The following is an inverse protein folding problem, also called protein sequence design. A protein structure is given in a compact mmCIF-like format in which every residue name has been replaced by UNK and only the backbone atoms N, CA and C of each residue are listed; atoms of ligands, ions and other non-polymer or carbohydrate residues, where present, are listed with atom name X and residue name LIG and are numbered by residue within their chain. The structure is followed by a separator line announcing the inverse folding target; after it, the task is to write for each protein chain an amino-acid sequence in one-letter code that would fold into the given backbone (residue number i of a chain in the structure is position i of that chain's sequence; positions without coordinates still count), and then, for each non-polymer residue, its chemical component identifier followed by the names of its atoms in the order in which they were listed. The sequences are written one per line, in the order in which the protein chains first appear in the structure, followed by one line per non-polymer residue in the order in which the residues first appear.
data_IF_502577867257
#
_entry.id   IF_502577867257
#
_cell.length_a   1.000
_cell.length_b   1.000
_cell.length_c   1.000
_cell.angle_alpha   90.00
_cell.angle_beta   90.00
_cell.angle_gamma   90.00
#
_symmetry.space_group_name_H-M   'P 1'
#
loop_
_entity.id
_entity.type
_entity.pdbx_description
1 polymer ?
#
# COMPACT_ATOMS: atom_id res chain seq x y z
N UNK A 1 200.95 77.27 13.94
CA UNK A 1 199.32 76.41 12.92
C UNK A 1 199.09 75.34 13.86
N UNK A 2 199.49 74.26 14.46
CA UNK A 2 199.00 73.26 14.91
C UNK A 2 198.59 74.04 16.62
N UNK A 3 199.31 74.70 17.70
CA UNK A 3 198.89 75.70 18.61
C UNK A 3 197.50 76.23 18.49
N UNK A 4 197.57 77.46 17.49
CA UNK A 4 196.13 77.79 17.14
C UNK A 4 195.27 76.96 17.14
N UNK A 5 194.94 75.96 16.06
CA UNK A 5 194.25 74.84 16.26
C UNK A 5 193.94 74.16 17.12
N UNK A 6 194.57 74.17 18.33
CA UNK A 6 194.30 73.32 19.63
C UNK A 6 193.72 74.17 20.79
N UNK A 7 193.63 75.39 20.29
CA UNK A 7 193.44 76.44 21.18
C UNK A 7 192.08 76.62 21.01
N UNK A 8 191.74 76.51 19.32
CA UNK A 8 190.38 76.63 19.02
C UNK A 8 189.75 75.37 19.51
N UNK A 9 190.07 74.38 19.19
CA UNK A 9 189.56 73.10 19.19
C UNK A 9 189.26 72.79 21.18
N UNK A 10 190.19 73.56 22.05
CA UNK A 10 189.63 73.11 22.93
C UNK A 10 188.67 74.71 23.61
N UNK A 11 188.61 76.21 23.47
CA UNK A 11 187.83 76.38 23.10
C UNK A 11 185.87 76.27 22.90
N UNK A 12 186.52 75.36 21.93
CA UNK A 12 184.99 74.72 21.03
C UNK A 12 184.47 73.58 22.20
N UNK A 13 185.64 73.05 22.82
CA UNK A 13 185.28 72.00 24.00
C UNK A 13 184.70 72.78 25.02
N UNK A 14 185.40 73.37 25.64
CA UNK A 14 184.72 74.46 27.03
C UNK A 14 183.07 75.01 26.52
N UNK A 15 183.11 75.60 25.35
CA UNK A 15 181.66 76.39 24.94
C UNK A 15 181.16 75.02 24.44
N UNK A 16 180.93 74.02 24.11
CA UNK A 16 180.16 73.16 24.04
C UNK A 16 179.84 71.85 25.68
N UNK A 17 180.89 72.07 26.46
CA UNK A 17 180.47 71.45 27.76
C UNK A 17 179.63 72.35 28.64
N UNK A 18 179.82 74.12 28.67
CA UNK A 18 179.22 74.56 29.10
C UNK A 18 177.70 75.04 28.29
N UNK A 19 177.12 74.91 27.15
CA UNK A 19 176.49 73.89 26.45
C UNK A 19 175.48 73.06 26.42
N UNK A 20 176.22 72.00 26.89
CA UNK A 20 175.63 70.53 27.55
C UNK A 20 175.33 70.57 28.47
N UNK A 21 176.01 71.65 29.58
CA UNK A 21 175.89 72.00 30.47
C UNK A 21 174.35 72.89 31.37
N UNK A 22 174.05 73.69 30.31
CA UNK A 22 173.10 74.46 30.51
C UNK A 22 172.10 74.26 29.33
N UNK A 23 172.01 73.51 28.29
CA UNK A 23 170.96 72.78 28.00
C UNK A 23 169.62 71.86 28.46
N UNK A 24 169.84 71.41 29.39
CA UNK A 24 169.31 71.06 30.25
C UNK A 24 168.24 72.36 31.45
N UNK A 25 168.99 72.99 31.43
CA UNK A 25 168.46 74.28 32.48
C UNK A 25 167.62 74.69 31.35
N UNK A 26 167.98 75.52 30.54
CA UNK A 26 166.89 76.03 29.32
C UNK A 26 165.93 75.21 28.80
N UNK A 27 166.16 73.88 28.39
CA UNK A 27 165.19 73.25 28.43
C UNK A 27 164.14 72.74 28.90
N UNK A 28 164.70 72.27 30.65
CA UNK A 28 163.43 72.33 31.56
C UNK A 28 162.55 73.47 31.79
N UNK A 29 163.30 75.08 31.68
CA UNK A 29 162.41 76.41 31.68
C UNK A 29 161.74 76.49 30.99
N UNK A 30 162.26 76.00 29.44
CA UNK A 30 161.23 76.22 28.20
C UNK A 30 160.01 75.23 27.95
N UNK A 31 159.99 74.25 28.38
CA UNK A 31 159.13 73.07 29.02
C UNK A 31 158.41 73.72 29.77
N UNK A 32 158.93 73.99 31.11
CA UNK A 32 158.08 74.43 32.37
C UNK A 32 156.99 75.74 31.67
N UNK A 33 157.39 76.83 30.98
CA UNK A 33 157.02 78.22 30.57
C UNK A 33 155.74 77.42 29.25
N UNK A 34 156.67 76.88 28.62
CA UNK A 34 154.97 76.08 27.46
C UNK A 34 153.96 75.56 28.13
N UNK A 35 154.22 74.76 29.23
CA UNK A 35 153.28 73.84 29.42
C UNK A 35 152.23 75.06 30.27
N UNK A 36 153.12 76.12 31.07
CA UNK A 36 152.55 76.76 31.53
C UNK A 36 151.13 77.80 30.98
N UNK A 37 151.97 78.34 30.04
CA UNK A 37 151.11 78.99 28.58
C UNK A 37 150.01 77.66 27.88
N UNK A 38 150.19 76.75 27.86
CA UNK A 38 149.32 75.77 27.58
C UNK A 38 147.36 75.83 28.40
N UNK A 39 148.45 75.62 29.84
CA UNK A 39 147.32 75.39 30.65
C UNK A 39 146.86 76.73 31.28
N UNK A 40 147.01 77.97 30.83
CA UNK A 40 146.88 79.54 30.79
C UNK A 40 145.96 79.77 29.68
N UNK A 41 146.23 79.12 28.33
CA UNK A 41 144.86 79.45 27.57
C UNK A 41 144.30 77.91 27.11
N UNK A 42 144.26 77.10 27.79
CA UNK A 42 143.13 76.19 27.63
C UNK A 42 141.75 76.34 28.80
N UNK A 43 140.96 76.96 28.89
CA UNK A 43 140.09 76.77 29.66
C UNK A 43 139.43 75.92 30.75
N UNK A 44 140.32 74.83 30.61
CA UNK A 44 140.09 73.45 31.15
C UNK A 44 141.10 72.92 31.82
N UNK A 45 141.64 72.53 33.66
CA UNK A 45 142.79 71.69 33.51
C UNK A 45 142.75 70.23 33.16
N UNK A 46 143.38 70.11 33.48
CA UNK A 46 144.16 68.08 32.97
C UNK A 46 142.72 67.17 33.50
N UNK A 47 142.34 67.40 34.90
CA UNK A 47 141.56 66.68 35.82
C UNK A 47 140.27 66.83 35.02
N UNK A 48 139.74 67.97 34.87
CA UNK A 48 138.23 68.28 33.95
C UNK A 48 138.20 67.67 32.82
N UNK A 49 139.74 67.89 32.10
CA UNK A 49 139.26 66.48 30.41
C UNK A 49 139.62 65.41 31.09
N UNK A 50 139.46 64.48 32.13
CA UNK A 50 139.18 63.51 32.52
C UNK A 50 137.77 63.47 32.56
N UNK A 51 137.59 64.28 33.54
CA UNK A 51 135.87 64.20 33.97
C UNK A 51 135.44 64.35 32.91
N UNK A 52 135.49 64.94 31.49
CA UNK A 52 134.47 65.29 30.70
C UNK A 52 134.73 63.98 29.47
N UNK A 53 135.92 63.79 29.13
CA UNK A 53 136.26 62.03 28.91
C UNK A 53 135.26 61.04 29.45
N UNK A 54 135.42 60.97 30.87
CA UNK A 54 134.57 60.09 31.68
C UNK A 54 133.03 60.25 31.56
N UNK A 55 132.72 61.63 31.70
CA UNK A 55 131.36 62.42 31.32
C UNK A 55 130.71 61.77 30.08
N UNK A 56 131.56 61.94 29.03
CA UNK A 56 131.25 61.20 27.57
C UNK A 56 131.11 59.79 27.43
N UNK A 57 132.01 58.94 28.51
CA UNK A 57 131.60 57.57 28.07
C UNK A 57 130.25 57.04 29.03
N UNK A 58 130.08 58.17 30.31
CA UNK A 58 129.00 57.82 30.92
C UNK A 58 127.82 58.27 29.97
N UNK A 59 127.63 59.54 29.51
CA UNK A 59 126.54 59.44 28.49
C UNK A 59 126.29 59.12 27.24
N UNK A 60 127.71 58.16 26.74
CA UNK A 60 127.41 57.06 25.90
C UNK A 60 126.94 56.30 26.60
N UNK A 61 127.00 55.77 27.57
CA UNK A 61 126.72 54.66 28.59
C UNK A 61 125.30 54.48 28.50
N UNK A 62 124.35 55.52 28.97
CA UNK A 62 123.09 55.71 29.37
C UNK A 62 122.62 56.14 28.38
N UNK A 63 122.95 56.33 27.39
CA UNK A 63 122.74 56.84 25.76
C UNK A 63 122.35 55.50 25.52
N UNK A 64 123.10 54.14 25.43
CA UNK A 64 122.99 52.54 24.52
C UNK A 64 122.02 51.85 25.89
N UNK A 65 122.07 52.54 27.22
CA UNK A 65 121.47 51.48 28.46
C UNK A 65 119.69 52.34 28.29
N UNK A 66 119.64 53.15 27.95
CA UNK A 66 118.49 53.58 27.53
C UNK A 66 117.74 53.10 26.18
N UNK A 67 118.46 53.24 25.13
CA UNK A 67 117.96 52.52 23.54
C UNK A 67 117.59 51.18 24.11
N UNK A 68 118.65 50.63 24.89
CA UNK A 68 118.08 49.03 25.45
C UNK A 68 116.92 48.34 26.35
N UNK A 69 116.61 49.71 27.34
CA UNK A 69 115.39 49.70 27.39
C UNK A 69 114.61 50.38 26.81
N UNK A 70 114.00 50.77 26.20
CA UNK A 70 113.35 51.34 24.96
C UNK A 70 113.42 49.54 23.84
N UNK A 71 114.07 49.20 23.64
CA UNK A 71 114.29 47.67 22.82
C UNK A 71 113.49 47.13 23.57
N UNK A 72 114.19 46.91 24.48
CA UNK A 72 113.29 45.94 25.96
C UNK A 72 111.39 46.15 26.21
N UNK A 73 111.56 47.47 26.02
CA UNK A 73 109.78 47.63 26.52
C UNK A 73 109.24 47.45 25.02
N UNK A 74 109.97 48.25 24.18
CA UNK A 74 108.91 47.69 22.57
C UNK A 74 108.96 46.62 22.46
N UNK A 75 109.85 45.11 22.61
CA UNK A 75 109.78 43.94 22.45
C UNK A 75 108.55 42.83 23.23
N UNK A 76 108.67 43.74 24.50
CA UNK A 76 107.25 43.49 25.72
C UNK A 76 106.41 44.06 24.78
N UNK A 77 105.84 44.90 24.60
CA UNK A 77 104.98 45.21 23.98
C UNK A 77 104.47 44.32 23.01
N UNK A 78 105.09 44.33 21.86
CA UNK A 78 105.31 43.61 20.68
C UNK A 78 104.77 41.71 20.84
N UNK A 79 105.45 41.19 22.18
CA UNK A 79 105.37 40.40 22.08
C UNK A 79 103.49 40.02 22.79
N UNK A 80 103.26 41.30 24.01
CA UNK A 80 101.74 41.47 24.03
C UNK A 80 101.03 41.93 23.12
N UNK A 81 101.51 42.11 22.29
CA UNK A 81 100.59 41.97 20.73
C UNK A 81 100.08 41.50 19.54
N UNK A 82 101.19 40.49 19.90
CA UNK A 82 101.76 39.15 19.35
C UNK A 82 100.33 37.96 19.88
N UNK A 83 100.47 38.12 21.26
CA UNK A 83 99.55 37.22 22.29
C UNK A 83 98.08 37.46 21.82
N UNK A 84 97.40 38.97 21.94
CA UNK A 84 96.27 39.05 21.44
C UNK A 84 95.73 39.12 20.35
N UNK A 85 96.70 39.50 19.37
CA UNK A 85 96.17 39.25 17.99
C UNK A 85 96.35 37.24 17.87
N UNK A 86 97.05 36.65 18.14
CA UNK A 86 96.82 34.95 18.44
C UNK A 86 94.97 35.13 18.33
N UNK A 87 95.37 35.14 20.00
CA UNK A 87 93.64 35.45 20.68
C UNK A 87 92.98 35.65 20.05
N UNK A 88 92.85 37.06 19.38
CA UNK A 88 91.84 37.56 18.34
C UNK A 88 91.71 36.76 17.33
N UNK A 89 92.35 35.97 16.57
CA UNK A 89 92.52 35.07 15.18
C UNK A 89 92.03 33.65 15.80
N UNK A 90 91.94 33.22 16.85
CA UNK A 90 91.10 32.02 17.61
C UNK A 90 89.96 32.59 17.55
N UNK A 91 89.48 33.42 18.36
CA UNK A 91 88.08 33.90 18.35
C UNK A 91 87.20 34.14 17.22
N UNK A 92 88.16 34.88 16.30
CA UNK A 92 87.30 34.98 14.85
C UNK A 92 87.49 33.89 14.19
N UNK A 93 88.22 32.77 14.33
CA UNK A 93 88.02 31.23 13.62
C UNK A 93 86.85 30.68 14.16
N UNK A 94 86.67 30.36 15.72
CA UNK A 94 85.32 30.08 16.06
C UNK A 94 84.06 31.04 16.16
N UNK A 95 84.12 31.75 15.87
CA UNK A 95 82.87 32.31 15.15
C UNK A 95 82.74 32.00 13.18
N UNK A 96 83.75 32.08 13.14
CA UNK A 96 83.66 31.77 11.61
C UNK A 96 83.08 30.21 11.55
N UNK A 97 83.53 29.30 12.48
CA UNK A 97 83.38 27.89 12.47
C UNK A 97 81.43 27.63 13.07
N UNK A 98 81.35 28.32 13.76
CA UNK A 98 79.95 28.85 13.74
C UNK A 98 79.11 29.56 13.62
N UNK A 99 79.75 30.20 12.53
CA UNK A 99 78.46 31.13 10.85
C UNK A 99 78.55 29.64 10.22
N UNK A 100 79.16 28.76 10.00
CA UNK A 100 79.37 27.64 8.86
C UNK A 100 78.45 26.76 9.30
N UNK A 101 78.36 26.60 10.37
CA UNK A 101 77.33 25.52 11.54
C UNK A 101 76.19 26.07 11.58
N UNK A 102 76.10 27.16 12.09
CA UNK A 102 74.29 28.01 11.69
C UNK A 102 74.02 28.20 9.60
N UNK A 103 74.72 28.53 9.09
CA UNK A 103 74.51 28.20 7.54
C UNK A 103 73.91 27.53 7.30
N UNK A 104 74.19 26.14 7.47
CA UNK A 104 73.94 24.81 7.31
C UNK A 104 72.78 24.25 7.89
N UNK A 105 72.84 24.72 8.85
CA UNK A 105 70.94 24.81 9.61
C UNK A 105 70.38 25.82 8.82
N UNK A 106 70.65 26.74 8.66
CA UNK A 106 69.52 27.36 7.69
C UNK A 106 69.39 26.65 6.41
N UNK A 107 70.84 26.81 5.71
CA UNK A 107 70.51 25.37 4.06
C UNK A 107 69.41 24.64 4.61
N UNK A 108 69.33 23.24 5.75
CA UNK A 108 68.45 22.45 5.92
C UNK A 108 67.23 22.79 6.09
N UNK A 109 67.32 23.52 6.84
CA UNK A 109 65.46 24.53 7.66
C UNK A 109 64.57 24.98 6.46
N UNK A 110 65.89 25.38 5.33
CA UNK A 110 65.18 26.26 4.32
C UNK A 110 64.44 25.03 3.51
N UNK A 111 65.40 23.61 2.93
CA UNK A 111 65.07 22.86 2.24
C UNK A 111 64.23 21.66 2.47
N UNK A 112 63.68 21.84 4.25
CA UNK A 112 62.91 21.08 4.89
C UNK A 112 61.43 22.17 4.97
N UNK A 113 61.89 23.15 4.84
CA UNK A 113 60.24 24.33 4.40
C UNK A 113 59.83 23.90 3.16
N UNK A 114 60.49 24.04 2.05
CA UNK A 114 60.16 24.14 0.74
C UNK A 114 59.88 22.49 0.15
N UNK A 115 60.47 21.48 0.96
CA UNK A 115 59.38 20.29 0.94
C UNK A 115 58.23 20.32 1.33
N UNK A 116 58.24 20.87 2.16
CA UNK A 116 57.17 21.08 3.31
C UNK A 116 55.81 21.86 2.51
N UNK A 117 55.87 23.09 1.82
CA UNK A 117 55.41 23.78 0.97
C UNK A 117 55.15 22.91 -0.24
N UNK A 118 55.65 22.31 -1.07
CA UNK A 118 55.32 21.23 -2.26
C UNK A 118 54.75 20.78 -1.62
N UNK A 119 54.66 19.72 -0.43
CA UNK A 119 53.67 18.91 0.19
C UNK A 119 52.23 19.61 0.10
N UNK A 120 52.12 20.30 1.14
CA UNK A 120 50.94 21.00 1.30
C UNK A 120 50.34 21.67 -0.19
N UNK A 121 51.12 22.16 -1.26
CA UNK A 121 50.87 22.53 -1.95
C UNK A 121 50.06 21.13 -3.18
N UNK A 122 50.74 20.08 -2.75
CA UNK A 122 50.48 18.84 -3.88
C UNK A 122 48.90 18.69 -3.31
N UNK A 123 48.98 18.52 -1.72
CA UNK A 123 47.75 17.85 -1.17
C UNK A 123 46.48 19.35 -1.03
N UNK A 124 46.85 20.53 -1.45
CA UNK A 124 45.86 21.35 -2.09
C UNK A 124 45.39 21.11 -2.98
N UNK A 125 45.99 20.87 -4.10
CA UNK A 125 45.57 20.49 -5.60
C UNK A 125 45.37 18.94 -5.22
N UNK A 126 45.14 18.24 -4.74
CA UNK A 126 44.69 17.04 -4.47
C UNK A 126 43.11 16.98 -3.42
N UNK A 127 43.05 18.14 -2.49
CA UNK A 127 42.04 18.85 -2.17
C UNK A 127 40.74 19.02 -2.84
N UNK A 128 41.22 20.11 -3.54
CA UNK A 128 40.86 20.91 -4.89
C UNK A 128 39.68 20.06 -5.62
N UNK A 129 40.65 19.10 -6.53
CA UNK A 129 40.01 17.42 -7.19
C UNK A 129 39.49 16.74 -6.96
N UNK A 130 39.38 16.80 -5.31
CA UNK A 130 38.29 15.87 -4.64
C UNK A 130 36.82 16.65 -4.46
N UNK A 131 37.43 18.05 -4.23
CA UNK A 131 35.85 18.79 -3.97
C UNK A 131 35.09 18.85 -5.32
N UNK A 132 35.62 19.31 -6.48
CA UNK A 132 34.99 19.23 -7.78
C UNK A 132 34.57 17.73 -8.12
N UNK A 133 35.41 16.75 -7.88
CA UNK A 133 34.37 15.13 -7.86
C UNK A 133 33.61 15.28 -7.26
N UNK A 134 33.30 15.50 -5.90
CA UNK A 134 32.08 15.74 -4.75
C UNK A 134 31.44 16.64 -5.28
N UNK A 135 31.51 17.75 -5.80
CA UNK A 135 30.09 18.34 -6.67
C UNK A 135 29.05 18.01 -7.45
N UNK A 136 30.56 17.54 -8.70
CA UNK A 136 30.03 16.78 -9.20
C UNK A 136 29.08 15.36 -9.39
N UNK A 137 29.65 14.62 -8.33
CA UNK A 137 28.56 13.32 -8.02
C UNK A 137 27.66 13.90 -6.82
N UNK A 138 26.88 15.21 -5.98
CA UNK A 138 26.36 15.58 -5.65
C UNK A 138 25.32 15.93 -6.62
N UNK A 139 25.72 16.73 -8.16
CA UNK A 139 24.71 17.02 -9.08
C UNK A 139 24.28 16.01 -9.08
N UNK A 140 25.22 14.66 -9.89
CA UNK A 140 24.67 13.45 -10.26
C UNK A 140 23.35 12.80 -9.34
N UNK A 141 23.56 13.10 -8.21
CA UNK A 141 22.93 12.30 -7.20
C UNK A 141 21.45 13.19 -7.23
N UNK A 142 21.53 14.62 -7.63
CA UNK A 142 20.29 15.19 -7.97
C UNK A 142 19.64 15.01 -9.06
N UNK A 143 20.21 14.81 -10.08
CA UNK A 143 19.84 14.46 -11.10
C UNK A 143 19.01 12.95 -10.73
N UNK A 144 19.80 12.17 -10.46
CA UNK A 144 19.07 10.56 -10.02
C UNK A 144 17.68 11.26 -9.17
N UNK A 145 17.89 11.47 -8.44
CA UNK A 145 16.66 11.51 -7.47
C UNK A 145 15.73 12.18 -8.08
N UNK A 146 16.15 13.63 -8.59
CA UNK A 146 14.22 13.30 -9.63
C UNK A 146 14.20 12.53 -11.17
N UNK A 147 14.85 12.24 -11.30
CA UNK A 147 14.73 10.96 -12.55
C UNK A 147 13.93 10.07 -11.66
N UNK A 148 14.04 9.64 -10.36
CA UNK A 148 13.18 8.63 -9.80
C UNK A 148 12.11 9.26 -9.22
N UNK A 149 12.18 10.73 -9.29
CA UNK A 149 11.00 10.84 -8.64
C UNK A 149 9.94 11.21 -10.33
N UNK A 150 10.26 10.70 -10.75
CA UNK A 150 9.74 11.45 -12.32
C UNK A 150 9.18 10.11 -12.35
N UNK A 151 9.94 9.11 -11.83
CA UNK A 151 9.83 7.52 -12.52
C UNK A 151 8.91 6.51 -11.62
N UNK A 152 8.90 7.33 -10.36
CA UNK A 152 7.53 7.24 -9.06
C UNK A 152 6.13 7.43 -9.79
N UNK A 153 6.28 8.62 -10.22
CA UNK A 153 5.13 9.54 -10.41
C UNK A 153 4.24 8.25 -11.37
N UNK A 154 5.12 8.46 -12.90
CA UNK A 154 4.78 7.34 -13.80
C UNK A 154 4.35 6.04 -13.69
N UNK A 155 5.11 5.61 -12.32
CA UNK A 155 4.65 4.01 -12.17
C UNK A 155 3.13 4.63 -11.41
N UNK A 156 3.14 5.01 -10.31
CA UNK A 156 2.05 5.49 -9.78
C UNK A 156 0.09 6.07 -11.36
N UNK A 157 0.85 6.81 -11.86
CA UNK A 157 0.10 6.91 -13.11
C UNK A 157 -0.73 5.54 -13.44
N UNK A 158 0.73 5.08 -14.14
CA UNK A 158 0.58 3.52 -14.63
C UNK A 158 -0.40 2.57 -14.08
N UNK A 159 0.08 2.54 -12.79
CA UNK A 159 -0.65 1.62 -11.22
C UNK A 159 -2.04 2.51 -11.01
N UNK A 160 -2.23 3.56 -11.03
CA UNK A 160 -4.32 3.53 -11.16
C UNK A 160 -5.00 3.48 -12.12
N UNK A 161 -4.17 3.85 -13.35
CA UNK A 161 -4.82 3.52 -14.89
C UNK A 161 -4.72 2.05 -14.73
N UNK A 162 -4.24 0.84 -14.47
CA UNK A 162 -4.25 -0.45 -14.09
C UNK A 162 -5.32 -0.39 -13.07
N UNK A 163 -5.47 -0.13 -12.25
CA UNK A 163 -6.56 -0.11 -11.32
C UNK A 163 -8.07 -0.05 -11.71
N UNK A 164 -7.88 1.41 -12.28
CA UNK A 164 -9.70 1.85 -13.15
C UNK A 164 -9.75 0.85 -14.43
N UNK A 165 -8.70 0.32 -15.08
CA UNK A 165 -9.11 -0.57 -16.27
C UNK A 165 -9.59 -2.07 -15.47
N UNK A 166 -8.83 -2.40 -14.36
CA UNK A 166 -9.18 -3.51 -13.43
C UNK A 166 -10.95 -3.49 -12.79
N UNK A 167 -11.58 -2.41 -12.65
CA UNK A 167 -12.66 -1.52 -11.88
C UNK A 167 -13.41 -1.91 -13.80
N UNK A 168 -13.17 -1.17 -14.26
CA UNK A 168 -14.00 -1.35 -15.53
C UNK A 168 -14.45 -3.12 -16.40
N UNK A 169 -13.26 -3.63 -15.72
CA UNK A 169 -13.29 -5.25 -16.40
C UNK A 169 -13.82 -5.96 -16.07
N UNK A 170 -13.98 -5.50 -14.37
CA UNK A 170 -15.30 -6.08 -13.23
C UNK A 170 -16.35 -5.63 -13.22
N UNK A 171 -16.90 -4.87 -14.15
CA UNK A 171 -18.04 -4.17 -14.62
C UNK A 171 -18.71 -4.79 -15.24
N UNK A 172 -17.63 -4.71 -16.19
CA UNK A 172 -18.28 -5.18 -17.57
C UNK A 172 -18.22 -6.77 -17.53
N UNK A 173 -17.84 -7.38 -16.53
CA UNK A 173 -18.23 -8.57 -16.49
C UNK A 173 -19.77 -9.14 -15.52
N UNK A 174 -19.72 -8.15 -14.53
CA UNK A 174 -21.21 -7.72 -14.04
C UNK A 174 -22.29 -7.76 -15.03
N UNK A 175 -21.73 -7.03 -16.16
CA UNK A 175 -22.67 -6.40 -17.34
C UNK A 175 -23.47 -7.64 -17.52
N UNK A 176 -22.12 -8.12 -18.30
CA UNK A 176 -22.12 -9.74 -18.94
C UNK A 176 -23.02 -10.26 -18.16
N UNK A 177 -22.77 -11.05 -16.88
CA UNK A 177 -23.64 -12.06 -15.98
C UNK A 177 -25.12 -11.30 -16.03
N UNK A 178 -25.59 -10.11 -15.99
CA UNK A 178 -26.93 -9.61 -15.98
C UNK A 178 -27.30 -10.30 -17.39
N UNK A 179 -26.77 -9.76 -18.59
CA UNK A 179 -27.38 -10.41 -20.12
C UNK A 179 -27.30 -11.55 -20.33
N UNK A 180 -26.32 -12.53 -19.42
CA UNK A 180 -26.46 -13.85 -19.07
C UNK A 180 -27.80 -14.56 -18.56
N UNK A 181 -27.72 -13.88 -17.34
CA UNK A 181 -29.34 -13.69 -16.46
C UNK A 181 -30.46 -13.65 -17.06
N UNK A 182 -30.39 -12.58 -17.73
CA UNK A 182 -31.49 -12.09 -18.95
C UNK A 182 -32.29 -12.77 -19.80
N UNK A 183 -30.83 -13.70 -20.87
CA UNK A 183 -30.81 -14.27 -21.26
C UNK A 183 -31.62 -16.05 -21.01
N UNK A 184 -30.93 -16.02 -20.13
CA UNK A 184 -31.59 -17.32 -18.96
C UNK A 184 -33.14 -17.28 -18.68
N UNK A 185 -33.19 -15.69 -18.51
CA UNK A 185 -34.90 -15.57 -18.07
C UNK A 185 -35.89 -15.56 -19.60
N UNK A 186 -35.25 -15.25 -20.06
CA UNK A 186 -35.81 -15.03 -22.19
C UNK A 186 -36.02 -16.43 -22.42
N UNK A 187 -35.04 -17.12 -22.32
CA UNK A 187 -35.29 -18.76 -22.79
C UNK A 187 -35.88 -19.48 -21.80
N UNK A 188 -36.26 -19.32 -20.72
CA UNK A 188 -36.87 -19.60 -19.52
C UNK A 188 -38.56 -19.60 -20.08
N UNK A 189 -38.74 -18.42 -20.13
CA UNK A 189 -39.81 -17.67 -20.66
C UNK A 189 -40.47 -18.38 -22.26
N UNK A 190 -39.41 -18.01 -23.19
CA UNK A 190 -39.79 -18.64 -24.06
C UNK A 190 -40.03 -20.52 -24.43
N UNK A 191 -39.93 -20.79 -22.89
CA UNK A 191 -39.47 -22.58 -23.12
C UNK A 191 -41.42 -22.28 -22.22
N UNK A 192 -41.74 -21.53 -21.61
CA UNK A 192 -42.63 -21.69 -20.48
C UNK A 192 -43.97 -21.37 -21.62
N UNK A 193 -43.88 -20.05 -22.44
CA UNK A 193 -44.70 -19.53 -23.48
C UNK A 193 -44.99 -20.63 -24.72
N UNK A 194 -44.28 -21.55 -25.06
CA UNK A 194 -44.05 -22.84 -25.99
C UNK A 194 -44.86 -23.95 -25.20
N UNK A 195 -44.73 -24.03 -23.69
CA UNK A 195 -45.67 -24.95 -23.01
C UNK A 195 -46.77 -24.47 -23.03
N UNK A 196 -47.07 -23.51 -22.77
CA UNK A 196 -48.39 -22.97 -22.74
C UNK A 196 -48.88 -23.01 -24.08
N UNK A 197 -48.18 -21.99 -24.89
CA UNK A 197 -48.93 -22.56 -26.22
C UNK A 197 -49.51 -24.07 -26.37
N UNK A 198 -48.94 -25.00 -26.82
CA UNK A 198 -49.09 -26.75 -26.50
C UNK A 198 -50.12 -26.79 -25.83
N UNK A 199 -50.25 -26.47 -24.40
CA UNK A 199 -51.33 -26.74 -23.20
C UNK A 199 -52.27 -26.13 -24.00
N UNK A 200 -52.20 -24.63 -24.56
CA UNK A 200 -53.59 -23.87 -25.70
C UNK A 200 -54.13 -24.81 -26.88
N UNK A 201 -52.79 -25.11 -27.68
CA UNK A 201 -53.53 -25.91 -28.63
C UNK A 201 -54.02 -27.48 -28.51
N UNK A 202 -53.61 -27.65 -27.07
CA UNK A 202 -53.73 -29.26 -26.97
C UNK A 202 -55.81 -28.89 -26.06
N UNK A 203 -55.81 -28.09 -25.08
CA UNK A 203 -57.18 -27.34 -25.10
C UNK A 203 -58.09 -27.07 -25.85
N UNK A 204 -57.28 -26.55 -27.24
CA UNK A 204 -58.57 -26.26 -28.44
C UNK A 204 -58.59 -27.59 -28.90
N UNK A 205 -57.68 -28.20 -29.37
CA UNK A 205 -58.38 -29.83 -29.89
C UNK A 205 -59.28 -30.34 -29.01
N UNK A 206 -59.43 -30.24 -27.74
CA UNK A 206 -59.69 -31.10 -26.80
C UNK A 206 -61.51 -30.41 -26.85
N UNK A 207 -61.71 -28.92 -26.98
CA UNK A 207 -62.65 -27.92 -27.07
C UNK A 207 -63.54 -28.32 -28.15
N UNK A 208 -62.69 -28.99 -30.03
CA UNK A 208 -63.06 -28.91 -31.06
C UNK A 208 -63.30 -30.01 -30.86
N UNK A 209 -62.96 -31.29 -30.18
CA UNK A 209 -63.61 -32.34 -30.34
C UNK A 209 -64.84 -32.39 -29.91
N UNK A 210 -65.12 -32.03 -28.26
CA UNK A 210 -66.27 -31.67 -27.81
C UNK A 210 -66.90 -31.03 -28.77
N UNK A 211 -66.80 -29.94 -29.21
CA UNK A 211 -67.59 -29.13 -30.49
C UNK A 211 -68.00 -30.44 -31.09
N UNK A 212 -67.35 -31.08 -32.24
CA UNK A 212 -67.97 -31.90 -32.25
C UNK A 212 -68.68 -33.20 -32.25
N UNK A 213 -68.33 -33.78 -31.16
CA UNK A 213 -69.45 -34.49 -30.20
C UNK A 213 -70.64 -33.76 -29.73
N UNK A 214 -70.69 -32.73 -29.30
CA UNK A 214 -71.60 -31.59 -29.52
C UNK A 214 -72.70 -31.69 -30.48
N UNK A 215 -71.94 -31.38 -31.95
CA UNK A 215 -72.44 -31.12 -32.60
C UNK A 215 -73.37 -32.45 -33.53
N UNK A 216 -72.74 -33.69 -33.21
CA UNK A 216 -73.17 -35.21 -33.42
C UNK A 216 -74.19 -34.83 -33.16
N UNK A 217 -74.35 -34.96 -31.57
CA UNK A 217 -75.58 -34.74 -30.66
C UNK A 217 -76.23 -33.90 -31.04
N UNK A 218 -76.38 -32.77 -31.44
CA UNK A 218 -77.08 -31.98 -32.25
C UNK A 218 -77.98 -31.91 -33.32
N UNK A 219 -76.97 -32.87 -34.16
CA UNK A 219 -77.42 -33.40 -35.57
C UNK A 219 -78.61 -34.81 -35.17
N UNK A 220 -77.63 -35.34 -34.38
CA UNK A 220 -79.03 -36.87 -33.74
C UNK A 220 -79.95 -36.22 -33.26
N UNK A 221 -80.24 -35.37 -32.57
CA UNK A 221 -81.49 -34.92 -31.64
C UNK A 221 -82.14 -34.07 -33.38
N UNK A 222 -81.26 -33.41 -34.04
CA UNK A 222 -81.87 -33.13 -35.14
C UNK A 222 -83.10 -34.31 -36.00
N UNK A 223 -81.96 -35.25 -36.55
CA UNK A 223 -82.66 -36.00 -37.17
C UNK A 223 -83.72 -36.90 -35.89
N UNK A 224 -83.42 -37.09 -34.73
CA UNK A 224 -84.53 -37.51 -34.04
C UNK A 224 -86.13 -36.68 -34.17
N UNK A 225 -85.75 -35.32 -34.02
CA UNK A 225 -86.79 -34.23 -34.27
C UNK A 225 -87.51 -34.22 -35.55
N UNK A 226 -86.05 -34.77 -36.32
CA UNK A 226 -86.87 -34.97 -38.03
C UNK A 226 -87.68 -36.40 -38.09
N UNK A 227 -87.29 -37.16 -37.28
CA UNK A 227 -87.97 -39.01 -37.37
C UNK A 227 -89.51 -38.33 -36.58
N UNK A 228 -89.20 -37.43 -35.70
CA UNK A 228 -90.48 -37.73 -34.67
C UNK A 228 -91.68 -36.23 -35.72
N UNK A 229 -91.20 -35.78 -36.88
CA UNK A 229 -91.77 -34.82 -37.24
C UNK A 229 -92.50 -36.32 -38.44
N UNK A 230 -91.67 -36.70 -39.38
CA UNK A 230 -92.32 -37.90 -40.32
C UNK A 230 -93.03 -38.64 -39.58
N UNK A 231 -93.02 -39.42 -38.38
CA UNK A 231 -93.70 -39.96 -37.58
C UNK A 231 -95.23 -39.03 -37.11
N UNK A 232 -95.12 -37.55 -37.13
CA UNK A 232 -96.22 -37.12 -36.84
C UNK A 232 -96.95 -37.33 -38.52
N UNK A 233 -96.13 -36.55 -39.35
CA UNK A 233 -96.84 -36.65 -40.64
C UNK A 233 -97.42 -37.79 -41.09
N UNK A 234 -96.97 -39.05 -40.84
CA UNK A 234 -97.75 -40.69 -40.80
C UNK A 234 -98.23 -40.53 -40.00
N UNK A 235 -98.96 -40.04 -38.70
CA UNK A 235 -99.94 -40.15 -38.05
C UNK A 235 -101.12 -39.31 -38.63
N UNK A 236 -100.99 -37.88 -38.90
CA UNK A 236 -101.72 -37.31 -39.88
C UNK A 236 -102.15 -37.79 -40.63
N UNK A 237 -101.39 -38.40 -41.48
CA UNK A 237 -102.00 -39.32 -42.91
C UNK A 237 -102.50 -40.44 -42.55
N UNK A 238 -101.94 -41.43 -41.56
CA UNK A 238 -102.93 -42.63 -41.38
C UNK A 238 -104.39 -42.01 -40.41
N UNK A 239 -104.27 -40.13 -40.11
CA UNK A 239 -105.27 -39.63 -39.53
C UNK A 239 -106.48 -39.76 -41.09
N UNK A 240 -105.72 -38.99 -41.70
CA UNK A 240 -106.58 -38.32 -43.14
C UNK A 240 -106.87 -39.69 -43.58
N UNK A 241 -106.66 -40.83 -43.65
CA UNK A 241 -106.87 -42.31 -44.11
C UNK A 241 -108.10 -42.49 -43.13
N UNK A 242 -107.90 -42.33 -42.04
CA UNK A 242 -109.66 -42.57 -40.97
C UNK A 242 -110.21 -42.20 -41.06
N UNK A 243 -110.31 -40.42 -41.33
CA UNK A 243 -111.41 -39.58 -41.56
C UNK A 243 -111.76 -39.79 -43.49
N UNK A 244 -110.93 -40.45 -43.80
CA UNK A 244 -111.41 -40.99 -45.72
C UNK A 244 -112.36 -41.95 -45.54
N UNK A 245 -111.95 -43.23 -44.32
CA UNK A 245 -112.24 -44.39 -44.55
C UNK A 245 -113.69 -44.28 -43.28
N UNK A 246 -113.97 -42.68 -42.32
CA UNK A 246 -115.28 -42.74 -41.81
C UNK A 246 -116.23 -41.72 -43.09
N UNK A 247 -115.31 -40.70 -44.02
CA UNK A 247 -116.07 -40.64 -44.70
C UNK A 247 -117.17 -41.65 -45.99
N UNK A 248 -116.47 -42.93 -46.42
CA UNK A 248 -116.77 -43.93 -47.18
C UNK A 248 -117.66 -44.80 -46.39
N UNK A 249 -117.55 -44.85 -44.93
CA UNK A 249 -118.91 -45.54 -44.21
C UNK A 249 -119.99 -44.74 -44.20
N UNK A 250 -119.74 -43.15 -43.83
CA UNK A 250 -121.15 -42.37 -44.07
C UNK A 250 -121.52 -42.28 -45.50
N UNK A 251 -120.76 -42.60 -46.28
CA UNK A 251 -121.66 -42.38 -47.29
C UNK A 251 -122.19 -43.92 -47.85
N UNK A 252 -122.04 -45.30 -47.15
CA UNK A 252 -122.33 -46.56 -47.34
C UNK A 252 -123.51 -46.25 -46.35
N UNK A 253 -123.18 -45.87 -45.33
CA UNK A 253 -124.54 -45.77 -44.26
C UNK A 253 -125.89 -44.93 -44.44
N UNK A 254 -125.49 -43.69 -45.48
CA UNK A 254 -126.65 -42.90 -46.63
C UNK A 254 -127.00 -43.61 -47.81
N UNK A 255 -126.57 -44.61 -48.07
CA UNK A 255 -126.47 -45.34 -49.44
C UNK A 255 -127.87 -46.64 -49.06
N UNK A 256 -127.99 -46.64 -47.65
CA UNK A 256 -128.55 -48.21 -47.28
C UNK A 256 -130.12 -47.86 -46.07
N UNK A 257 -130.35 -46.63 -46.30
CA UNK A 257 -131.21 -45.86 -45.65
C UNK A 257 -132.06 -44.76 -46.09
N UNK A 258 -132.46 -44.74 -47.89
CA UNK A 258 -133.41 -44.13 -48.02
C UNK A 258 -134.20 -45.08 -49.37
N UNK A 259 -134.49 -45.94 -48.74
CA UNK A 259 -135.50 -47.03 -49.79
C UNK A 259 -136.33 -47.33 -48.59
N UNK A 260 -137.81 -47.17 -49.30
CA UNK A 260 -139.29 -47.38 -48.21
C UNK A 260 -139.92 -46.68 -46.98
N UNK A 261 -140.80 -45.97 -47.49
CA UNK A 261 -141.54 -45.20 -46.79
C UNK A 261 -141.68 -44.27 -45.19
N UNK A 262 -141.97 -43.03 -45.08
CA UNK A 262 -142.63 -42.08 -45.63
C UNK A 262 -143.99 -42.25 -45.39
N UNK A 263 -144.87 -42.85 -44.49
CA UNK A 263 -146.52 -42.74 -44.52
C UNK A 263 -146.82 -43.37 -43.02
N UNK A 264 -145.89 -43.20 -42.39
CA UNK A 264 -146.66 -43.57 -41.01
C UNK A 264 -145.97 -42.18 -39.54
N UNK A 265 -145.63 -41.06 -40.56
CA UNK A 265 -145.18 -39.86 -39.28
C UNK A 265 -146.49 -38.65 -39.48
N UNK A 266 -147.99 -39.09 -39.52
CA UNK A 266 -148.95 -38.40 -39.72
C UNK A 266 -150.28 -39.04 -39.06
N UNK A 267 -150.06 -39.86 -38.24
CA UNK A 267 -150.98 -40.94 -37.40
C UNK A 267 -150.82 -41.28 -36.08
N UNK A 268 -149.73 -41.53 -35.81
CA UNK A 268 -149.38 -42.12 -34.24
C UNK A 268 -149.07 -40.42 -33.30
N UNK A 269 -148.88 -39.14 -33.55
CA UNK A 269 -148.41 -38.42 -33.51
C UNK A 269 -150.49 -38.02 -32.37
N UNK A 270 -151.39 -38.34 -33.20
CA UNK A 270 -152.79 -38.01 -32.34
C UNK A 270 -153.39 -39.36 -31.36
N UNK A 271 -152.24 -40.40 -31.31
CA UNK A 271 -152.75 -41.67 -30.41
C UNK A 271 -152.22 -41.98 -29.26
N UNK A 272 -150.86 -41.37 -28.90
CA UNK A 272 -150.41 -41.64 -27.99
C UNK A 272 -150.37 -40.53 -26.75
N UNK A 273 -150.78 -39.33 -26.87
CA UNK A 273 -151.02 -38.92 -26.16
C UNK A 273 -152.26 -38.84 -24.97
N UNK A 274 -153.21 -40.26 -25.62
CA UNK A 274 -154.42 -41.21 -24.83
C UNK A 274 -153.27 -42.28 -23.94
N UNK A 275 -152.16 -42.17 -24.04
CA UNK A 275 -151.15 -42.74 -23.21
C UNK A 275 -150.34 -42.20 -21.84
N UNK A 276 -150.34 -40.94 -21.63
CA UNK A 276 -150.03 -40.40 -20.65
C UNK A 276 -151.18 -40.11 -19.91
N UNK A 277 -152.08 -40.79 -19.26
CA UNK A 277 -152.64 -41.28 -18.12
C UNK A 277 -153.01 -42.73 -18.23
N UNK A 278 -151.99 -43.86 -18.86
CA UNK A 278 -152.06 -45.19 -18.68
C UNK A 278 -150.90 -45.58 -17.64
N UNK A 279 -149.27 -45.23 -18.34
CA UNK A 279 -147.95 -45.81 -17.64
C UNK A 279 -148.02 -44.74 -16.41
N UNK A 280 -148.37 -43.27 -16.07
CA UNK A 280 -148.45 -42.60 -15.11
C UNK A 280 -149.37 -43.05 -13.94
N UNK A 281 -149.87 -44.39 -14.23
CA UNK A 281 -150.76 -45.23 -12.71
C UNK A 281 -149.90 -46.62 -13.09
N UNK A 282 -148.88 -46.73 -13.67
CA UNK A 282 -147.94 -48.03 -13.82
C UNK A 282 -146.91 -47.64 -12.72
N UNK A 283 -146.98 -46.10 -11.62
CA UNK A 283 -145.89 -45.08 -10.82
C UNK A 283 -145.58 -45.99 -9.89
N UNK A 284 -146.44 -46.73 -8.85
CA UNK A 284 -146.36 -47.49 -7.38
C UNK A 284 -146.29 -48.71 -7.11
N UNK A 285 -146.03 -49.86 -8.37
CA UNK A 285 -145.94 -51.21 -7.72
C UNK A 285 -143.95 -51.73 -8.21
N UNK A 286 -143.38 -51.06 -8.68
CA UNK A 286 -141.84 -51.36 -8.91
C UNK A 286 -140.81 -51.11 -7.68
N UNK A 287 -141.69 -49.88 -7.03
CA UNK A 287 -141.06 -49.45 -5.93
C UNK A 287 -141.42 -50.74 -4.35
N UNK A 288 -141.98 -51.43 -4.65
CA UNK A 288 -142.87 -52.46 -3.54
C UNK A 288 -142.52 -54.20 -3.74
N UNK A 289 -141.73 -54.28 -4.84
CA UNK A 289 -141.48 -55.97 -5.06
C UNK A 289 -139.83 -55.87 -4.36
N UNK A 290 -140.17 -55.84 -3.13
CA UNK A 290 -139.81 -56.98 -2.88
C UNK A 290 -138.32 -57.60 -3.08
N UNK A 291 -136.96 -56.95 -2.53
CA UNK A 291 -136.86 -56.82 -0.86
C UNK A 291 -137.17 -58.13 0.08
N UNK A 292 -137.67 -59.40 -0.48
CA UNK A 292 -137.56 -60.44 -0.38
C UNK A 292 -136.94 -61.19 -1.81
N UNK A 293 -136.02 -61.92 -2.04
CA UNK A 293 -135.12 -62.75 -1.80
C UNK A 293 -133.71 -62.64 -1.74
N UNK A 294 -132.83 -62.70 -1.32
CA UNK A 294 -131.20 -62.85 -1.52
C UNK A 294 -131.07 -61.46 -0.75
N UNK A 295 -130.68 -61.49 0.57
CA UNK A 295 -130.90 -61.84 1.40
C UNK A 295 -129.18 -62.77 1.78
N UNK A 296 -128.43 -62.12 2.02
CA UNK A 296 -126.94 -62.60 2.79
C UNK A 296 -126.59 -64.36 2.73
N UNK A 297 -125.25 -64.48 1.89
CA UNK A 297 -124.33 -64.93 2.53
C UNK A 297 -122.96 -64.37 1.56
N UNK A 298 -121.97 -64.50 2.34
CA UNK A 298 -121.14 -65.25 3.18
C UNK A 298 -120.05 -66.22 2.91
N UNK A 299 -118.95 -65.14 2.73
CA UNK A 299 -117.53 -65.98 2.08
C UNK A 299 -117.51 -66.25 0.85
N UNK A 300 -115.72 -66.20 0.35
CA UNK A 300 -114.81 -66.65 0.97
C UNK A 300 -114.10 -65.82 -0.01
N UNK A 301 -113.26 -64.91 0.28
CA UNK A 301 -111.79 -64.50 0.99
C UNK A 301 -110.83 -64.92 0.31
N UNK A 302 -110.07 -64.26 -0.12
CA UNK A 302 -107.96 -64.53 -0.83
C UNK A 302 -107.23 -63.33 -1.07
N UNK A 303 -106.64 -63.03 -0.06
CA UNK A 303 -105.20 -61.90 0.08
C UNK A 303 -104.33 -62.57 1.24
N UNK A 304 -103.25 -61.84 1.81
CA UNK A 304 -102.32 -60.54 0.71
C UNK A 304 -100.77 -61.30 0.90
N UNK A 305 -100.11 -59.71 1.23
CA UNK A 305 -98.67 -59.48 1.90
C UNK A 305 -97.15 -60.16 1.34
N UNK A 306 -96.28 -59.76 1.57
CA UNK A 306 -95.84 -57.99 2.32
C UNK A 306 -94.40 -57.70 1.88
N UNK A 307 -93.91 -56.84 2.27
CA UNK A 307 -92.66 -56.29 2.98
C UNK A 307 -91.87 -55.47 1.56
N UNK A 308 -91.09 -54.59 1.81
CA UNK A 308 -90.32 -53.89 2.83
C UNK A 308 -89.84 -52.35 3.15
N UNK A 309 -89.70 -52.06 4.43
CA UNK A 309 -89.53 -50.87 4.74
C UNK A 309 -87.71 -50.45 4.80
N UNK A 310 -86.78 -51.55 3.97
CA UNK A 310 -85.67 -51.97 4.02
C UNK A 310 -84.36 -50.36 3.66
N UNK A 311 -84.92 -49.51 3.12
CA UNK A 311 -84.22 -49.26 2.26
C UNK A 311 -84.17 -47.46 2.76
N UNK A 312 -84.96 -46.67 3.24
CA UNK A 312 -84.71 -45.79 4.18
C UNK A 312 -83.90 -45.20 5.23
N UNK A 313 -83.76 -46.52 5.80
CA UNK A 313 -82.25 -46.46 7.02
C UNK A 313 -81.07 -46.67 6.55
N UNK A 314 -80.87 -46.90 5.02
CA UNK A 314 -79.20 -46.97 4.19
C UNK A 314 -79.00 -45.65 3.81
N UNK A 315 -80.26 -44.88 3.44
CA UNK A 315 -79.85 -43.73 3.29
C UNK A 315 -78.87 -42.48 4.40
N UNK A 316 -80.17 -42.29 5.66
CA UNK A 316 -79.62 -42.15 6.67
C UNK A 316 -78.27 -42.14 7.23
N UNK A 317 -78.07 -43.23 7.49
CA UNK A 317 -76.46 -43.64 7.82
C UNK A 317 -75.40 -43.58 6.91
N UNK A 318 -75.36 -43.05 5.37
CA UNK A 318 -74.94 -42.48 4.63
C UNK A 318 -74.35 -40.94 4.60
N UNK A 319 -75.76 -40.34 5.20
CA UNK A 319 -75.49 -38.85 5.30
C UNK A 319 -74.49 -38.68 6.59
N UNK A 320 -74.52 -39.21 7.96
CA UNK A 320 -73.91 -39.15 8.61
C UNK A 320 -72.46 -39.01 8.52
N UNK A 321 -72.29 -40.44 7.66
CA UNK A 321 -70.49 -39.99 7.57
C UNK A 321 -70.16 -39.30 7.02
N UNK A 322 -70.52 -39.05 5.90
CA UNK A 322 -70.20 -37.84 4.79
C UNK A 322 -70.02 -36.69 5.70
N UNK A 323 -70.56 -36.03 6.47
CA UNK A 323 -70.72 -35.08 7.51
C UNK A 323 -69.31 -35.32 8.62
N UNK A 324 -69.43 -36.74 9.03
CA UNK A 324 -67.92 -36.90 9.87
C UNK A 324 -66.29 -36.41 9.09
N UNK A 325 -66.72 -37.28 7.83
CA UNK A 325 -65.78 -36.79 6.96
C UNK A 325 -65.39 -35.43 6.20
N UNK A 326 -66.49 -35.00 6.20
CA UNK A 326 -65.90 -33.25 5.88
C UNK A 326 -65.58 -32.62 7.59
N UNK A 327 -65.85 -32.75 8.66
CA UNK A 327 -65.76 -32.19 10.05
C UNK A 327 -63.78 -32.35 9.59
N UNK A 328 -63.29 -34.05 9.65
CA UNK A 328 -62.47 -34.42 9.80
C UNK A 328 -61.44 -34.02 8.43
N UNK A 329 -61.38 -33.66 6.89
CA UNK A 329 -60.75 -33.08 6.08
C UNK A 329 -60.74 -31.62 6.76
N UNK A 330 -61.52 -30.77 7.12
CA UNK A 330 -61.69 -29.43 7.54
C UNK A 330 -60.54 -29.23 8.97
N UNK A 331 -60.30 -30.55 9.59
CA UNK A 331 -59.41 -30.52 10.58
C UNK A 331 -58.28 -30.86 9.70
N UNK A 332 -57.29 -31.44 8.81
CA UNK A 332 -56.46 -31.71 7.96
C UNK A 332 -56.19 -30.75 7.45
N UNK A 333 -56.78 -30.15 6.43
CA UNK A 333 -56.21 -28.51 6.30
C UNK A 333 -55.77 -27.39 6.92
N UNK A 334 -56.61 -27.53 8.19
CA UNK A 334 -55.86 -26.93 9.04
C UNK A 334 -54.97 -27.39 9.89
N UNK A 335 -53.95 -28.40 9.67
CA UNK A 335 -52.93 -29.17 10.36
C UNK A 335 -52.29 -28.41 8.96
N UNK A 336 -52.29 -28.79 8.09
CA UNK A 336 -51.54 -28.45 6.77
C UNK A 336 -51.35 -26.89 6.31
N UNK A 337 -51.87 -25.96 7.25
CA UNK A 337 -51.67 -24.69 7.45
C UNK A 337 -50.96 -24.26 8.48
N UNK A 338 -51.20 -25.08 9.76
CA UNK A 338 -49.78 -24.82 10.80
C UNK A 338 -48.60 -25.69 10.55
N UNK A 339 -48.81 -26.54 9.88
CA UNK A 339 -47.31 -27.42 9.46
C UNK A 339 -46.25 -26.36 8.07
N UNK A 340 -46.91 -25.15 7.64
CA UNK A 340 -46.17 -24.38 7.07
C UNK A 340 -45.62 -23.52 7.42
N UNK A 341 -44.70 -23.43 8.70
CA UNK A 341 -44.31 -22.34 9.07
C UNK A 341 -43.11 -22.95 10.09
N UNK A 342 -42.33 -23.41 10.03
CA UNK A 342 -40.94 -23.88 10.09
C UNK A 342 -40.15 -24.78 9.73
N UNK A 343 -38.95 -24.13 8.68
CA UNK A 343 -37.28 -24.53 8.49
C UNK A 343 -36.81 -23.19 9.15
N UNK A 344 -35.70 -23.31 9.97
CA UNK A 344 -34.38 -23.28 9.55
C UNK A 344 -34.19 -24.68 10.30
N UNK A 345 -32.79 -25.53 8.89
CA UNK A 345 -32.64 -26.46 9.32
C UNK A 345 -31.10 -26.35 8.78
N UNK A 346 -30.43 -25.35 8.32
CA UNK A 346 -29.21 -25.37 7.79
C UNK A 346 -28.28 -24.70 8.44
N UNK A 347 -28.12 -24.48 9.80
CA UNK A 347 -27.21 -23.37 10.99
C UNK A 347 -26.49 -24.01 11.81
N UNK A 348 -25.92 -24.98 11.23
CA UNK A 348 -24.58 -25.36 12.30
C UNK A 348 -23.69 -25.63 11.83
N UNK A 349 -23.25 -25.00 10.53
CA UNK A 349 -21.99 -25.72 9.87
C UNK A 349 -21.31 -24.26 9.66
N UNK A 350 -22.20 -23.31 10.06
CA UNK A 350 -21.68 -21.66 9.63
C UNK A 350 -21.14 -20.98 10.32
N UNK A 351 -21.70 -21.47 11.58
CA UNK A 351 -21.18 -20.41 12.93
C UNK A 351 -19.11 -20.48 13.21
N UNK A 352 -18.47 -22.19 13.30
CA UNK A 352 -17.86 -21.97 13.27
C UNK A 352 -16.72 -21.49 11.91
N UNK A 353 -17.35 -21.32 11.09
CA UNK A 353 -16.88 -20.29 10.24
C UNK A 353 -16.86 -18.81 10.21
N UNK A 354 -17.89 -18.24 10.29
CA UNK A 354 -18.20 -17.11 11.05
C UNK A 354 -16.93 -16.59 12.09
N UNK A 355 -16.96 -17.37 13.15
CA UNK A 355 -16.67 -17.31 13.98
C UNK A 355 -15.15 -17.11 14.02
N UNK A 356 -14.11 -18.13 13.22
CA UNK A 356 -13.29 -18.69 12.56
C UNK A 356 -12.85 -17.12 11.65
N UNK A 357 -13.59 -16.91 10.88
CA UNK A 357 -13.73 -15.71 10.02
C UNK A 357 -13.30 -14.07 11.00
N UNK A 358 -14.08 -13.81 12.12
CA UNK A 358 -13.89 -12.93 12.82
C UNK A 358 -12.68 -12.72 13.35
N UNK A 359 -12.12 -13.81 14.17
CA UNK A 359 -10.77 -14.51 14.96
C UNK A 359 -9.44 -14.35 13.62
N UNK A 360 -9.83 -14.44 12.29
CA UNK A 360 -9.48 -14.11 10.88
C UNK A 360 -8.92 -12.63 10.70
N UNK A 361 -9.68 -12.20 10.72
CA UNK A 361 -10.41 -10.90 10.56
C UNK A 361 -9.38 -9.41 11.58
N UNK A 362 -9.50 -10.30 12.51
CA UNK A 362 -9.45 -10.14 14.03
C UNK A 362 -7.60 -9.69 14.41
N UNK A 363 -7.19 -10.68 13.87
CA UNK A 363 -5.91 -11.00 13.63
C UNK A 363 -5.01 -10.42 12.76
N UNK A 364 -5.89 -10.34 11.26
CA UNK A 364 -5.34 -9.69 10.35
C UNK A 364 -5.28 -7.93 11.13
N UNK A 365 -6.47 -8.16 11.50
CA UNK A 365 -6.13 -5.98 11.62
C UNK A 365 -4.81 -5.91 12.84
N UNK A 366 -4.69 -6.62 14.06
CA UNK A 366 -3.67 -6.32 14.81
C UNK A 366 -2.60 -6.28 14.00
N UNK A 367 -2.63 -7.48 13.21
CA UNK A 367 -1.17 -7.51 12.01
C UNK A 367 -0.75 -6.00 11.50
N UNK A 368 -2.07 -5.87 10.69
CA UNK A 368 -2.14 -4.57 9.59
C UNK A 368 -1.67 -3.29 10.69
N UNK A 369 -2.66 -2.89 12.17
CA UNK A 369 -1.76 -2.49 13.09
C UNK A 369 -0.75 -2.10 13.75
N UNK A 370 0.21 -3.17 14.07
CA UNK A 370 1.12 -3.64 14.36
C UNK A 370 2.19 -2.57 13.14
N UNK A 371 1.98 -3.26 12.45
CA UNK A 371 2.62 -3.29 11.04
C UNK A 371 3.05 -1.51 10.45
N UNK A 372 1.76 -0.56 10.92
CA UNK A 372 1.46 1.41 10.46
C UNK A 372 2.17 1.18 11.60
N UNK A 373 2.14 1.03 12.66
CA UNK A 373 2.54 1.56 14.59
C UNK A 373 4.57 1.18 14.27
N UNK A 374 5.27 0.15 13.34
CA UNK A 374 5.85 0.02 13.47
C UNK A 374 6.69 1.01 12.08
N UNK A 375 6.13 1.19 11.50
CA UNK A 375 6.12 2.16 10.03
C UNK A 375 6.18 3.61 10.20
N UNK A 376 5.13 4.09 11.01
CA UNK A 376 4.99 5.60 11.38
C UNK A 376 6.05 5.94 12.47
N UNK A 377 6.56 5.63 13.38
CA UNK A 377 7.52 5.43 14.54
C UNK A 377 6.52 5.79 16.13
N UNK A 378 7.50 6.35 16.59
CA UNK A 378 7.39 5.89 18.38
C UNK A 378 5.81 6.95 19.10
N UNK A 379 6.07 8.57 18.24
CA UNK A 379 4.79 9.43 18.40
C UNK A 379 3.84 9.59 18.12
N UNK A 380 2.91 8.10 17.49
CA UNK A 380 1.64 8.49 17.08
C UNK A 380 0.65 7.93 18.25
N UNK A 381 -0.41 8.28 18.28
CA UNK A 381 -1.47 8.52 19.24
C UNK A 381 -1.92 6.80 19.18
N UNK A 382 -1.76 6.25 17.72
CA UNK A 382 -1.85 4.88 18.31
C UNK A 382 -1.49 4.22 19.47
N UNK A 383 0.31 4.49 19.55
CA UNK A 383 1.25 3.76 20.38
C UNK A 383 0.59 4.50 21.73
N UNK A 384 0.06 5.34 22.01
CA UNK A 384 -0.57 6.16 23.35
C UNK A 384 -1.45 5.26 23.71
N UNK A 385 -2.88 4.70 22.48
CA UNK A 385 -3.69 4.31 22.78
C UNK A 385 -3.31 2.81 23.62
N UNK A 386 -2.30 2.27 22.50
CA UNK A 386 -1.60 0.90 23.00
C UNK A 386 -1.07 0.77 24.54
N UNK A 387 -0.79 1.95 25.13
CA UNK A 387 -0.35 1.90 26.52
C UNK A 387 -1.34 1.67 27.29
N UNK A 388 -2.82 1.90 27.17
CA UNK A 388 -3.83 2.76 27.72
C UNK A 388 -4.40 0.77 28.19
N UNK A 389 -4.00 0.39 29.81
CA UNK A 389 -4.88 -0.69 30.05
C UNK A 389 -6.12 -0.80 30.35
N UNK A 390 -6.88 -2.14 29.55
CA UNK A 390 -8.31 -1.96 29.85
C UNK A 390 -8.23 -3.11 30.44
N UNK A 391 -8.63 -3.68 31.61
CA UNK A 391 -8.74 -4.66 32.66
C UNK A 391 -9.76 -5.45 31.82
N UNK A 392 -8.48 -6.82 32.26
CA UNK A 392 -9.26 -7.72 31.22
C UNK A 392 -10.15 -8.78 32.28
N UNK A 393 -11.84 -9.00 31.76
CA UNK A 393 -12.45 -9.47 32.87
C UNK A 393 -12.41 -11.00 31.68
N UNK A 394 -12.16 -12.28 32.90
CA UNK A 394 -12.25 -13.96 32.62
C UNK A 394 -13.45 -14.15 31.76
N UNK A 395 -13.60 -14.31 30.53
CA UNK A 395 -14.38 -15.22 29.75
C UNK A 395 -14.52 -14.52 28.53
N UNK A 396 -14.15 -13.28 28.17
CA UNK A 396 -13.68 -12.33 26.99
C UNK A 396 -12.99 -12.72 25.79
N UNK A 397 -13.49 -12.65 24.73
CA UNK A 397 -12.28 -12.93 23.81
C UNK A 397 -11.34 -11.74 23.85
N UNK A 398 -9.94 -12.20 23.55
CA UNK A 398 -8.90 -10.80 23.77
C UNK A 398 -9.38 -9.40 22.62
N UNK A 399 -8.55 -8.61 23.51
CA UNK A 399 -9.10 -7.44 23.06
C UNK A 399 -7.86 -7.47 21.89
N UNK A 400 -8.34 -6.01 20.62
CA UNK A 400 -7.58 -5.50 19.63
C UNK A 400 -5.88 -5.51 20.12
N UNK A 401 -5.75 -4.42 21.03
CA UNK A 401 -5.03 -3.94 21.88
C UNK A 401 -4.09 -5.24 22.35
N UNK A 402 -4.56 -5.97 23.19
CA UNK A 402 -3.69 -6.84 24.01
C UNK A 402 -3.15 -7.32 22.62
N UNK A 403 -3.81 -8.27 21.13
CA UNK A 403 -3.38 -8.97 20.31
C UNK A 403 -2.06 -8.16 19.93
N UNK A 404 -2.19 -7.32 19.43
CA UNK A 404 -0.92 -5.99 19.13
C UNK A 404 0.16 -6.20 20.02
N UNK A 405 -0.06 -6.16 21.67
CA UNK A 405 1.14 -5.98 22.68
C UNK A 405 1.55 -7.76 21.96
N UNK A 406 0.74 -8.65 22.22
CA UNK A 406 1.86 -10.20 22.27
C UNK A 406 2.29 -10.60 20.99
N UNK A 407 1.64 -9.47 20.17
CA UNK A 407 2.45 -9.63 18.82
C UNK A 407 3.96 -8.76 18.67
N UNK A 408 4.26 -8.41 19.45
CA UNK A 408 5.40 -6.92 19.37
C UNK A 408 6.19 -7.43 20.64
N UNK A 409 5.84 -8.48 21.64
CA UNK A 409 6.33 -9.30 22.55
C UNK A 409 6.93 -10.19 21.93
N UNK A 410 6.84 -10.78 20.66
CA UNK A 410 7.03 -12.47 19.86
C UNK A 410 8.00 -11.93 18.73
N UNK A 411 8.21 -10.57 18.35
CA UNK A 411 8.94 -9.96 17.83
C UNK A 411 10.34 -9.51 17.89
#
# INVERSE_FOLDING_TARGET
MITTILLILLGFFIAGFLALLLAPLVWRRAVRLTTKRIEASLPLSANELEAEKDRLRASHAMAARRLEMNIENLNRKTSSQLVELARLSDEARQLAEERDAQDRVIADLRDETEKQRAALAENAAIISTLETRLDEAVSELEVRGTALMELNDRYEEERLLASSRQIEMVARETELRKVEDDLAELRRDRKNAIRAGRDAEAARKEAEAGLKVAEKRNADLQKKMESQMRALYENEEKLERREAEIARLRKEMNAASEASLSDQATRRLMEAEAESDRLSRELADKSLQLRTLLADAGGRTAAPAKSSEAEQDKLKTRISRLLQENKKLRGELSERKRNGKAAPARAQAAGQSDDALREQIHSLAAEVVSLTAALEGGDTPIADLLKQEEAAGEGRPLSLAERVRTLRDRS
#
